data_IF_707323285844
#
_entry.id   IF_707323285844
#
_cell.length_a   1.000
_cell.length_b   1.000
_cell.length_c   1.000
_cell.angle_alpha   90.00
_cell.angle_beta   90.00
_cell.angle_gamma   90.00
#
_symmetry.space_group_name_H-M   'P 1'
#
loop_
_entity.id
_entity.type
_entity.pdbx_description
1 polymer ?
#
# COMPACT_ATOMS: atom_id res chain seq x y z
N UNK A 1 4.64 -29.09 -20.63
CA UNK A 1 5.30 -27.83 -20.94
C UNK A 1 4.47 -26.75 -21.36
N UNK A 2 4.02 -27.07 -22.74
CA UNK A 2 2.68 -26.38 -23.47
C UNK A 2 1.94 -25.82 -22.74
N UNK A 3 1.24 -27.09 -21.79
CA UNK A 3 0.31 -26.32 -20.88
C UNK A 3 -0.11 -25.35 -20.00
N UNK A 4 1.56 -25.39 -19.60
CA UNK A 4 2.21 -24.42 -18.66
C UNK A 4 2.26 -22.84 -19.46
N UNK A 5 2.94 -23.27 -20.15
CA UNK A 5 2.54 -21.64 -20.80
C UNK A 5 1.83 -20.99 -22.12
N UNK A 6 0.78 -21.86 -22.22
CA UNK A 6 -1.02 -21.33 -22.52
C UNK A 6 -1.53 -20.84 -21.32
N UNK A 7 -1.59 -21.35 -20.13
CA UNK A 7 -2.11 -21.07 -19.12
C UNK A 7 -1.19 -19.28 -18.27
N UNK A 8 0.11 -19.59 -18.57
CA UNK A 8 0.64 -18.20 -18.08
C UNK A 8 0.48 -17.26 -19.33
N UNK A 9 0.08 -17.34 -19.99
CA UNK A 9 -0.28 -16.66 -21.63
C UNK A 9 -1.73 -16.04 -21.02
N UNK A 10 -2.35 -16.59 -21.51
CA UNK A 10 -3.93 -16.12 -20.91
C UNK A 10 -3.83 -15.20 -19.76
N UNK A 11 -3.24 -15.78 -18.91
CA UNK A 11 -3.23 -15.20 -17.34
C UNK A 11 -2.37 -13.80 -17.19
N UNK A 12 -1.33 -13.76 -17.93
CA UNK A 12 -0.53 -12.86 -18.38
C UNK A 12 -1.22 -11.30 -18.92
N UNK A 13 -1.85 -11.73 -20.03
CA UNK A 13 -2.94 -10.38 -20.92
C UNK A 13 -3.55 -9.83 -20.16
N UNK A 14 -4.56 -9.84 -19.05
CA UNK A 14 -5.55 -9.78 -18.85
C UNK A 14 -4.64 -9.19 -17.47
N UNK A 15 -3.55 -8.87 -16.48
CA UNK A 15 -3.08 -8.12 -15.70
C UNK A 15 -2.79 -7.04 -15.51
N UNK A 16 -2.02 -6.92 -16.78
CA UNK A 16 -1.72 -5.30 -17.12
C UNK A 16 -2.18 -4.94 -17.47
N UNK A 17 -3.45 -3.94 -16.84
CA UNK A 17 -4.20 -3.66 -17.18
C UNK A 17 -4.21 -2.53 -15.89
N UNK A 18 -3.84 -1.09 -16.55
CA UNK A 18 -3.70 -0.22 -15.42
C UNK A 18 -5.42 0.35 -15.90
N UNK A 19 -5.81 0.29 -14.25
CA UNK A 19 -7.49 0.82 -14.31
C UNK A 19 -7.18 2.62 -13.84
N UNK A 20 -8.05 3.71 -15.15
CA UNK A 20 -8.06 4.88 -14.89
C UNK A 20 -9.57 4.81 -14.70
N UNK A 21 -9.92 5.14 -13.57
CA UNK A 21 -11.48 5.48 -13.01
C UNK A 21 -11.19 7.03 -13.49
N UNK A 22 -12.84 7.94 -14.45
CA UNK A 22 -12.80 8.99 -15.32
C UNK A 22 -13.18 9.83 -14.80
N UNK A 23 -13.88 9.86 -13.48
CA UNK A 23 -14.46 11.02 -12.05
C UNK A 23 -14.17 11.07 -10.58
N UNK A 24 -13.63 11.62 -10.50
CA UNK A 24 -13.35 12.19 -9.02
C UNK A 24 -14.45 11.59 -7.84
N UNK A 25 -15.60 11.05 -8.32
CA UNK A 25 -16.45 10.68 -7.10
C UNK A 25 -15.73 9.16 -6.32
N UNK A 26 -15.72 9.05 -5.05
CA UNK A 26 -15.52 7.86 -4.18
C UNK A 26 -15.87 6.96 -4.85
N UNK A 27 -15.55 6.20 -6.17
CA UNK A 27 -15.44 4.99 -6.99
C UNK A 27 -14.98 4.12 -5.74
N UNK A 28 -14.89 3.75 -4.33
CA UNK A 28 -14.69 3.03 -3.27
C UNK A 28 -16.09 2.80 -2.87
N UNK A 29 -16.61 1.85 -1.83
CA UNK A 29 -17.42 1.50 -1.18
C UNK A 29 -16.95 0.38 -0.11
N UNK A 30 -17.67 0.63 1.24
CA UNK A 30 -17.11 0.16 2.28
C UNK A 30 -18.04 -1.11 2.64
N UNK A 31 -17.93 -2.51 2.75
CA UNK A 31 -18.95 -2.72 3.28
C UNK A 31 -18.03 -4.26 4.01
N UNK A 32 -18.53 -4.87 5.33
CA UNK A 32 -18.23 -6.34 5.78
C UNK A 32 -16.91 -6.20 6.30
N UNK A 33 -16.29 -4.76 6.35
CA UNK A 33 -14.39 -4.55 6.70
C UNK A 33 -13.56 -4.70 5.23
N UNK A 34 -14.12 -4.92 4.62
CA UNK A 34 -13.89 -4.76 3.04
C UNK A 34 -14.21 -3.38 2.34
N UNK A 35 -12.83 -3.08 1.34
CA UNK A 35 -13.41 -1.84 0.57
C UNK A 35 -13.48 -2.89 -0.71
N UNK A 36 -14.27 -2.00 -1.72
CA UNK A 36 -14.45 -2.80 -3.12
C UNK A 36 -14.48 -1.63 -4.14
N UNK A 37 -14.51 -2.03 -5.48
CA UNK A 37 -14.58 -0.77 -6.18
C UNK A 37 -16.61 -0.89 -5.96
N UNK A 38 -16.99 0.79 -6.50
CA UNK A 38 -18.42 1.21 -6.62
C UNK A 38 -18.78 0.43 -7.19
N UNK A 39 -19.89 -0.55 -7.50
CA UNK A 39 -20.89 -0.58 -8.52
C UNK A 39 -21.29 0.27 -9.01
N UNK A 40 -20.78 0.36 -10.62
CA UNK A 40 -21.43 1.52 -11.81
C UNK A 40 -22.32 1.28 -12.43
N UNK A 41 -23.32 0.55 -11.66
CA UNK A 41 -24.46 -0.52 -12.60
C UNK A 41 -25.68 0.71 -12.32
N UNK A 42 -26.51 0.84 -13.60
CA UNK A 42 -27.40 0.92 -13.88
C UNK A 42 -28.60 1.46 -12.53
N UNK A 43 -28.05 0.90 -11.27
CA UNK A 43 -29.25 0.49 -10.04
C UNK A 43 -29.55 1.87 -9.65
N UNK A 44 -29.50 2.71 -9.85
CA UNK A 44 -29.87 4.10 -9.31
C UNK A 44 -29.79 4.43 -7.98
N UNK A 45 -28.81 3.52 -7.18
CA UNK A 45 -28.82 3.91 -5.90
C UNK A 45 -29.47 2.89 -5.09
N UNK A 46 -30.05 1.46 -5.38
CA UNK A 46 -31.39 0.96 -5.07
C UNK A 46 -30.52 -0.75 -5.06
N UNK A 47 -29.00 -0.96 -4.94
CA UNK A 47 -28.01 -2.10 -5.51
C UNK A 47 -28.57 -3.19 -4.13
N UNK A 48 -29.05 -4.14 -4.12
CA UNK A 48 -28.45 -5.25 -3.10
C UNK A 48 -27.28 -6.05 -2.85
N UNK A 49 -26.46 -4.77 -3.87
CA UNK A 49 -24.98 -5.91 -4.49
C UNK A 49 -24.66 -6.16 -3.57
N UNK A 50 -24.94 -5.51 -1.97
CA UNK A 50 -23.73 -6.13 -0.47
C UNK A 50 -24.65 -6.63 0.15
N UNK A 51 -25.89 -6.97 0.04
CA UNK A 51 -26.97 -7.41 1.14
C UNK A 51 -26.40 -8.80 2.02
N UNK A 52 -25.20 -9.34 1.23
CA UNK A 52 -24.31 -10.79 1.52
C UNK A 52 -23.38 -11.03 1.14
N UNK A 53 -22.34 -11.07 1.70
CA UNK A 53 -20.70 -11.31 1.16
C UNK A 53 -20.79 -12.16 0.43
N UNK A 54 -20.94 -13.46 0.34
CA UNK A 54 -21.37 -14.54 -0.63
C UNK A 54 -21.91 -14.16 -1.87
N UNK A 55 -22.21 -13.08 -1.89
CA UNK A 55 -22.93 -12.92 -3.41
C UNK A 55 -22.24 -11.42 -4.01
N UNK A 56 -21.41 -10.86 -2.96
CA UNK A 56 -20.37 -9.68 -4.01
C UNK A 56 -19.30 -10.12 -4.87
N UNK A 57 -19.32 -9.67 -6.21
CA UNK A 57 -18.54 -9.70 -7.19
C UNK A 57 -17.63 -8.86 -7.59
N UNK A 58 -17.72 -7.52 -7.11
CA UNK A 58 -17.25 -6.35 -7.04
C UNK A 58 -15.97 -6.39 -6.81
N UNK A 59 -15.05 -5.95 -7.21
CA UNK A 59 -13.37 -5.86 -7.10
C UNK A 59 -13.62 -4.99 -5.92
N UNK A 60 -12.39 -6.45 -5.16
CA UNK A 60 -11.76 -5.98 -3.79
C UNK A 60 -10.49 -4.93 -3.79
N UNK A 61 -10.45 -3.61 -3.07
CA UNK A 61 -9.37 -2.95 -3.35
C UNK A 61 -8.80 -3.18 -1.92
N UNK A 62 -7.60 -3.12 -2.31
CA UNK A 62 -6.46 -3.10 -1.36
C UNK A 62 -5.38 -2.52 -1.52
N UNK A 63 -5.09 -1.51 -0.72
CA UNK A 63 -4.12 -0.63 -0.55
C UNK A 63 -2.81 -0.83 -0.25
N UNK A 64 -1.58 -0.72 -0.31
CA UNK A 64 -0.30 -1.11 0.46
C UNK A 64 0.65 0.21 0.02
N UNK A 65 1.37 0.29 1.41
CA UNK A 65 2.61 1.33 1.25
C UNK A 65 3.60 0.80 1.80
N UNK A 66 4.79 1.57 1.72
CA UNK A 66 6.05 1.08 2.17
C UNK A 66 6.94 2.41 2.36
N UNK A 67 7.47 2.18 3.99
CA UNK A 67 7.81 2.94 4.49
C UNK A 67 9.37 2.95 4.70
N UNK A 68 10.56 3.92 4.38
CA UNK A 68 11.75 3.76 5.38
C UNK A 68 12.33 5.03 6.20
N UNK A 69 12.53 4.76 7.51
CA UNK A 69 12.85 5.69 7.82
C UNK A 69 14.67 5.81 8.18
N UNK A 70 15.52 6.39 7.63
CA UNK A 70 16.71 6.26 7.60
C UNK A 70 17.85 7.46 8.05
N UNK A 71 19.12 7.25 8.00
CA UNK A 71 19.53 8.27 8.61
C UNK A 71 19.33 9.33 8.27
N UNK A 72 19.35 9.60 6.85
CA UNK A 72 19.42 10.76 6.21
C UNK A 72 17.91 11.64 6.24
N UNK A 73 17.25 11.14 6.79
CA UNK A 73 15.68 12.28 7.19
C UNK A 73 15.58 12.24 8.38
N UNK A 74 16.03 10.96 9.61
CA UNK A 74 15.26 10.81 10.81
C UNK A 74 16.83 10.91 11.75
N UNK A 75 18.37 10.20 11.04
CA UNK A 75 19.38 10.58 11.53
C UNK A 75 19.44 9.10 12.44
N UNK A 76 18.34 8.31 11.79
CA UNK A 76 19.14 6.82 12.97
C UNK A 76 20.05 6.20 12.47
N UNK A 77 20.82 5.61 13.64
CA UNK A 77 22.18 4.63 13.09
C UNK A 77 21.16 3.61 12.54
N UNK A 78 20.56 2.75 12.54
CA UNK A 78 19.69 1.54 12.33
C UNK A 78 18.64 1.85 11.68
N UNK A 79 18.44 1.66 10.29
CA UNK A 79 17.30 2.13 9.62
C UNK A 79 15.92 1.51 9.82
N UNK A 80 14.96 1.77 10.18
CA UNK A 80 13.48 0.88 10.25
C UNK A 80 12.53 1.16 9.04
N UNK A 81 11.86 -0.14 9.15
CA UNK A 81 10.68 -0.33 7.60
C UNK A 81 10.02 -0.63 7.98
N UNK A 82 8.87 -0.29 7.86
CA UNK A 82 7.73 -0.89 7.83
C UNK A 82 6.16 -0.96 6.47
N UNK A 83 5.91 -1.80 6.72
CA UNK A 83 4.76 -1.74 5.87
C UNK A 83 3.00 -1.33 6.41
N UNK A 84 2.44 -0.86 5.14
CA UNK A 84 0.84 -1.09 5.70
C UNK A 84 -0.04 -1.57 4.28
N UNK A 85 -0.92 -2.99 4.93
CA UNK A 85 -2.04 -3.24 3.79
C UNK A 85 -3.33 -2.62 4.51
N UNK A 86 -4.16 -2.16 3.64
CA UNK A 86 -5.49 -1.38 4.13
C UNK A 86 -6.55 -2.26 3.29
N UNK A 87 -7.07 -2.90 3.69
CA UNK A 87 -8.59 -3.78 2.69
C UNK A 87 -9.75 -3.71 3.43
N UNK A 88 -9.81 -3.12 4.47
CA UNK A 88 -11.26 -1.84 4.62
C UNK A 88 -11.22 -1.99 6.62
N UNK A 89 -12.28 -0.28 6.83
CA UNK A 89 -11.84 -0.11 7.94
C UNK A 89 -12.36 -1.36 8.85
N UNK A 90 -11.31 -1.12 10.06
CA UNK A 90 -11.50 -2.22 11.15
C UNK A 90 -11.26 -3.44 10.66
N UNK A 91 -10.97 -3.97 9.50
CA UNK A 91 -10.34 -5.51 8.84
C UNK A 91 -9.80 -6.05 9.69
N UNK A 92 -9.89 -7.24 10.34
CA UNK A 92 -8.67 -8.35 10.50
C UNK A 92 -7.60 -8.67 9.73
N UNK A 93 -8.10 -7.94 8.44
CA UNK A 93 -6.70 -8.13 7.75
C UNK A 93 -5.84 -6.92 7.39
N UNK A 94 -6.26 -6.04 7.80
CA UNK A 94 -5.07 -4.88 7.61
C UNK A 94 -3.28 -5.12 7.95
N UNK A 95 -2.95 -4.61 7.79
CA UNK A 95 -1.06 -4.93 8.05
C UNK A 95 -0.44 -3.75 8.28
N UNK A 96 -0.17 -3.98 9.68
CA UNK A 96 0.64 -3.03 10.26
C UNK A 96 1.91 -3.31 10.96
N UNK A 97 2.99 -3.50 10.05
CA UNK A 97 4.04 -4.60 10.46
C UNK A 97 5.39 -3.52 10.47
N UNK A 98 6.19 -4.07 10.87
CA UNK A 98 8.12 -3.79 10.56
C UNK A 98 8.18 -4.70 9.14
N UNK A 99 9.08 -4.10 8.63
CA UNK A 99 9.62 -5.03 7.58
C UNK A 99 11.20 -5.37 8.00
N UNK A 100 11.28 -6.80 8.23
CA UNK A 100 12.98 -6.85 8.62
C UNK A 100 13.70 -6.52 7.58
N UNK A 101 15.10 -6.23 7.69
CA UNK A 101 15.77 -5.57 6.93
C UNK A 101 16.95 -6.42 6.87
N UNK A 102 16.68 -7.32 7.37
CA UNK A 102 18.69 -8.11 7.61
C UNK A 102 18.23 -8.78 6.31
N UNK A 103 17.59 -8.92 5.58
CA UNK A 103 17.58 -9.99 3.66
C UNK A 103 18.40 -8.77 3.04
N UNK A 104 18.66 -7.39 3.27
CA UNK A 104 19.25 -6.39 2.41
C UNK A 104 20.03 -5.90 3.32
N UNK A 105 21.39 -6.17 1.85
CA UNK A 105 22.61 -5.42 2.13
C UNK A 105 22.51 -3.55 2.54
N UNK A 106 21.59 -3.25 1.44
CA UNK A 106 21.12 -1.92 1.49
C UNK A 106 19.78 -1.78 1.06
N UNK A 107 18.74 -1.79 2.13
CA UNK A 107 17.53 -0.99 2.30
C UNK A 107 16.99 0.31 1.55
N UNK A 108 16.30 0.14 0.95
CA UNK A 108 15.59 1.65 0.33
C UNK A 108 14.28 1.28 0.44
N UNK A 109 13.65 2.71 -0.14
CA UNK A 109 12.17 3.45 -0.53
C UNK A 109 11.68 1.72 -1.25
N UNK A 110 12.51 1.71 -2.22
CA UNK A 110 11.74 0.51 -3.31
C UNK A 110 11.52 -0.20 -3.33
N UNK A 111 12.48 -1.09 -1.83
CA UNK A 111 12.37 -2.87 -1.59
C UNK A 111 11.10 -2.12 -0.59
N UNK A 112 10.95 -1.86 0.13
CA UNK A 112 9.60 -1.56 0.93
C UNK A 112 8.43 -1.47 0.48
N UNK A 113 8.21 -0.53 -0.35
CA UNK A 113 6.65 -0.39 -1.47
C UNK A 113 6.99 -2.03 -2.62
N UNK A 114 7.53 -2.29 -3.07
CA UNK A 114 7.54 -3.87 -3.58
C UNK A 114 7.34 -5.04 -2.69
N UNK A 115 7.89 -5.24 -1.32
CA UNK A 115 7.04 -5.65 -0.48
C UNK A 115 5.80 -5.37 0.15
N UNK A 116 5.69 -4.35 0.59
CA UNK A 116 4.15 -4.05 0.54
C UNK A 116 3.10 -4.52 -0.39
N UNK A 117 3.28 -4.29 -1.95
CA UNK A 117 2.80 -5.13 -2.66
C UNK A 117 2.41 -6.48 -2.83
N UNK A 118 3.77 -7.08 -2.45
CA UNK A 118 3.73 -8.60 -2.19
C UNK A 118 2.69 -8.88 -0.90
N UNK A 119 2.70 -8.55 0.41
CA UNK A 119 2.28 -8.48 1.53
C UNK A 119 0.43 -8.15 1.08
N UNK A 120 0.58 -7.85 0.06
CA UNK A 120 -0.84 -6.83 -0.22
C UNK A 120 -1.48 -8.63 -1.20
N UNK A 121 -1.02 -9.09 -1.61
CA UNK A 121 -1.44 -9.87 -2.55
C UNK A 121 -1.43 -11.37 -1.65
N UNK A 122 -0.67 -11.48 -0.64
CA UNK A 122 -0.51 -12.61 0.07
C UNK A 122 -1.80 -12.32 1.24
N UNK A 123 -2.12 -11.37 1.42
CA UNK A 123 -3.08 -10.89 2.54
C UNK A 123 -4.43 -11.07 1.63
N UNK A 124 -4.88 -10.92 0.27
CA UNK A 124 -5.89 -11.03 -0.58
C UNK A 124 -5.50 -12.97 -0.48
N UNK A 125 -5.00 -13.91 -0.58
CA UNK A 125 -4.49 -14.96 -0.65
C UNK A 125 -5.63 -15.00 0.64
N UNK A 126 -4.64 -14.83 2.02
CA UNK A 126 -5.81 -15.28 3.26
C UNK A 126 -6.83 -15.04 3.56
N UNK A 127 -7.66 -14.10 2.43
CA UNK A 127 -8.70 -13.78 2.34
C UNK A 127 -9.39 -14.59 1.93
N UNK A 128 -9.34 -15.54 0.36
CA UNK A 128 -9.88 -16.38 0.09
C UNK A 128 -9.63 -17.35 0.68
N UNK A 129 -8.57 -17.96 1.51
CA UNK A 129 -7.93 -19.11 2.10
C UNK A 129 -9.25 -19.25 3.28
N UNK A 130 -9.20 -18.67 3.99
CA UNK A 130 -10.45 -17.90 5.30
C UNK A 130 -12.09 -18.28 4.28
N UNK A 131 -12.39 -18.34 2.99
CA UNK A 131 -13.72 -18.59 2.83
C UNK A 131 -13.93 -17.31 2.30
N UNK A 132 -13.22 -15.91 2.78
CA UNK A 132 -14.37 -14.76 2.71
C UNK A 132 -14.14 -14.41 1.03
N UNK A 133 -15.13 -13.80 1.05
CA UNK A 133 -15.71 -13.10 -0.38
C UNK A 133 -15.81 -13.92 -1.72
N UNK A 134 -15.93 -15.43 -1.51
CA UNK A 134 -15.75 -16.61 -2.47
C UNK A 134 -16.01 -15.87 -4.14
N UNK A 135 -16.85 -15.15 -4.29
CA UNK A 135 -17.25 -14.68 -5.55
C UNK A 135 -16.70 -13.59 -5.84
N UNK A 136 -16.02 -12.93 -5.41
CA UNK A 136 -14.71 -11.91 -5.53
C UNK A 136 -13.46 -12.51 -6.61
N UNK A 137 -13.68 -12.34 -7.95
CA UNK A 137 -13.10 -12.68 -8.76
C UNK A 137 -11.87 -11.70 -9.36
N UNK A 138 -11.82 -10.24 -8.75
CA UNK A 138 -10.88 -9.49 -9.22
C UNK A 138 -10.57 -8.70 -7.93
N UNK A 139 -9.29 -8.26 -8.12
CA UNK A 139 -8.49 -7.91 -6.61
C UNK A 139 -7.59 -6.24 -7.46
N UNK A 140 -8.24 -5.20 -7.08
CA UNK A 140 -7.33 -4.15 -7.69
C UNK A 140 -6.40 -3.80 -6.01
N UNK A 141 -4.91 -3.50 -6.74
CA UNK A 141 -3.80 -3.26 -5.79
C UNK A 141 -3.63 -1.94 -6.32
N UNK A 142 -3.99 -1.14 -5.19
CA UNK A 142 -3.98 0.16 -5.01
C UNK A 142 -2.35 0.79 -4.17
N UNK A 143 -2.23 1.31 -5.02
CA UNK A 143 -0.59 2.07 -4.55
C UNK A 143 -0.13 3.41 -4.74
N UNK A 144 0.31 4.40 -4.48
CA UNK A 144 1.32 5.38 -4.80
C UNK A 144 2.70 5.18 -5.59
N UNK A 145 3.29 4.12 -5.62
CA UNK A 145 4.02 3.67 -5.87
C UNK A 145 4.13 3.71 -7.36
N UNK A 146 4.06 4.66 -8.17
CA UNK A 146 3.82 4.67 -9.40
C UNK A 146 4.81 4.04 -10.35
N UNK A 147 6.42 4.34 -9.61
CA UNK A 147 7.86 3.73 -9.84
C UNK A 147 8.24 1.94 -9.58
N UNK A 148 8.32 1.96 -8.59
CA UNK A 148 8.41 0.76 -8.21
C UNK A 148 7.61 -0.02 -7.82
N UNK A 149 5.95 -0.29 -8.54
CA UNK A 149 4.81 -1.21 -8.18
C UNK A 149 4.35 -1.08 -9.14
N UNK A 150 3.68 0.01 -9.83
CA UNK A 150 2.31 0.04 -10.83
C UNK A 150 2.59 0.26 -12.09
N UNK A 151 4.26 0.74 -12.36
CA UNK A 151 4.59 1.04 -13.68
C UNK A 151 5.05 -0.40 -14.07
N UNK A 152 6.10 -0.96 -13.06
CA UNK A 152 6.73 -2.09 -13.57
C UNK A 152 5.60 -3.50 -14.18
N UNK A 153 4.66 -3.66 -12.85
CA UNK A 153 3.81 -4.84 -12.87
C UNK A 153 2.89 -4.31 -14.23
N UNK A 154 2.40 -2.75 -14.59
CA UNK A 154 1.87 -2.79 -15.88
C UNK A 154 2.11 -2.79 -16.90
N UNK A 155 3.54 -2.84 -17.50
CA UNK A 155 4.37 -2.30 -18.59
C UNK A 155 5.26 -2.70 -18.72
N UNK A 156 6.19 -3.48 -17.86
CA UNK A 156 7.45 -4.18 -17.97
C UNK A 156 7.37 -5.66 -17.77
N UNK A 157 6.59 -5.94 -17.21
CA UNK A 157 7.08 -7.71 -16.48
C UNK A 157 6.79 -8.65 -17.40
N UNK A 158 5.91 -7.95 -18.59
CA UNK A 158 5.93 -9.00 -19.72
C UNK A 158 7.15 -9.04 -20.67
N UNK A 159 7.77 -7.88 -20.97
CA UNK A 159 8.75 -7.65 -21.09
C UNK A 159 10.03 -8.74 -20.90
N UNK A 160 9.91 -8.42 -19.70
CA UNK A 160 10.87 -8.58 -18.55
C UNK A 160 10.71 -10.20 -18.52
N UNK A 161 9.93 -11.10 -18.29
CA UNK A 161 9.60 -12.24 -18.52
C UNK A 161 10.34 -13.00 -19.70
N UNK A 162 9.35 -12.22 -21.00
CA UNK A 162 10.21 -13.08 -22.19
C UNK A 162 11.68 -13.62 -22.09
N UNK A 163 12.58 -12.64 -21.68
CA UNK A 163 14.20 -12.95 -21.67
C UNK A 163 14.64 -13.12 -20.27
N UNK A 164 13.61 -14.01 -19.17
CA UNK A 164 14.04 -14.80 -18.15
C UNK A 164 14.26 -13.87 -17.24
N UNK A 165 13.95 -12.32 -17.39
CA UNK A 165 14.09 -11.08 -16.51
C UNK A 165 16.08 -10.52 -16.52
N UNK A 166 16.34 -10.94 -18.18
CA UNK A 166 17.91 -10.18 -18.22
C UNK A 166 18.09 -9.41 -18.85
N UNK A 167 18.70 -8.72 -19.25
CA UNK A 167 19.76 -7.81 -20.34
C UNK A 167 19.73 -8.68 -21.46
N UNK A 168 19.92 -8.10 -22.78
CA UNK A 168 20.67 -8.40 -23.98
C UNK A 168 21.95 -8.90 -23.47
N UNK A 169 22.89 -8.56 -21.95
CA UNK A 169 24.21 -8.13 -22.07
C UNK A 169 24.06 -9.41 -20.49
N UNK A 170 22.79 -9.98 -20.31
CA UNK A 170 23.01 -10.74 -19.51
C UNK A 170 22.64 -10.44 -17.84
N UNK A 171 23.08 -9.12 -17.65
CA UNK A 171 22.47 -8.47 -16.58
C UNK A 171 20.78 -8.54 -15.84
N UNK A 172 21.06 -8.59 -14.49
CA UNK A 172 19.52 -8.33 -14.27
C UNK A 172 18.64 -6.79 -14.91
N UNK A 173 17.23 -7.18 -15.41
CA UNK A 173 16.87 -5.90 -16.52
C UNK A 173 16.35 -4.74 -15.01
N UNK A 174 16.38 -5.42 -13.67
CA UNK A 174 16.20 -4.78 -12.43
C UNK A 174 17.01 -5.10 -11.27
N UNK A 175 17.17 -4.18 -10.89
CA UNK A 175 18.00 -4.46 -9.17
C UNK A 175 17.17 -4.92 -8.19
N UNK A 176 15.79 -5.10 -8.47
CA UNK A 176 14.77 -5.67 -7.61
C UNK A 176 13.97 -7.12 -8.18
N UNK A 177 14.82 -7.67 -9.02
CA UNK A 177 14.08 -8.58 -9.80
C UNK A 177 13.78 -9.75 -8.79
N UNK A 178 14.52 -10.11 -7.94
CA UNK A 178 14.36 -11.15 -7.24
C UNK A 178 12.24 -10.55 -6.43
N UNK A 179 12.38 -9.45 -6.59
CA UNK A 179 10.80 -9.13 -5.64
C UNK A 179 9.96 -8.90 -6.85
N UNK A 180 10.46 -8.45 -8.09
CA UNK A 180 9.47 -8.82 -9.12
C UNK A 180 9.10 -10.17 -9.31
N UNK A 181 9.89 -10.88 -9.10
CA UNK A 181 9.93 -12.39 -9.44
C UNK A 181 8.65 -13.11 -8.10
N UNK A 182 9.10 -12.51 -7.53
CA UNK A 182 8.17 -12.99 -5.72
C UNK A 182 6.43 -12.42 -6.15
N UNK A 183 6.68 -11.21 -6.09
CA UNK A 183 5.36 -10.56 -6.81
C UNK A 183 4.34 -10.76 -8.13
N UNK A 184 5.22 -11.11 -9.00
CA UNK A 184 4.99 -12.48 -10.31
C UNK A 184 3.68 -13.82 -9.82
N UNK A 185 4.83 -14.25 -8.88
CA UNK A 185 4.17 -15.67 -8.55
C UNK A 185 3.09 -15.40 -7.38
N UNK A 186 3.09 -14.33 -6.95
CA UNK A 186 1.94 -13.96 -5.61
C UNK A 186 0.65 -13.98 -6.29
N UNK A 187 0.80 -12.99 -7.51
CA UNK A 187 -0.33 -13.01 -8.79
C UNK A 187 -0.74 -14.43 -9.34
N UNK A 188 0.08 -15.13 -9.85
CA UNK A 188 -0.22 -16.46 -10.59
C UNK A 188 -0.60 -17.53 -9.55
N UNK A 189 -0.27 -17.24 -8.27
CA UNK A 189 -0.96 -18.25 -7.35
C UNK A 189 -2.50 -17.38 -6.97
N UNK A 190 -2.35 -16.81 -7.10
CA UNK A 190 -4.17 -16.22 -6.67
C UNK A 190 -5.12 -16.02 -7.86
N UNK A 191 -4.26 -16.85 -8.94
CA UNK A 191 -5.41 -16.72 -10.40
C UNK A 191 -5.39 -18.09 -10.12
N UNK A 192 -4.20 -19.20 -9.82
CA UNK A 192 -4.20 -20.72 -10.43
C UNK A 192 -5.21 -21.51 -9.12
N UNK A 193 -4.99 -20.83 -7.86
CA UNK A 193 -5.43 -21.46 -6.82
C UNK A 193 -7.20 -21.16 -6.70
N UNK A 194 -7.32 -19.64 -6.83
CA UNK A 194 -8.88 -19.15 -6.55
C UNK A 194 -9.44 -18.34 -7.75
N UNK A 195 -8.91 -18.59 -8.90
CA UNK A 195 -9.33 -17.96 -10.16
C UNK A 195 -9.77 -16.25 -9.98
N UNK A 196 -8.35 -15.83 -9.68
CA UNK A 196 -8.93 -13.71 -8.67
C UNK A 196 -7.94 -13.49 -9.54
N UNK A 197 -8.22 -12.59 -10.13
CA UNK A 197 -6.97 -11.77 -11.68
C UNK A 197 -7.06 -10.15 -10.40
N UNK A 198 -5.69 -9.68 -10.28
CA UNK A 198 -5.21 -8.51 -10.32
C UNK A 198 -5.17 -7.27 -10.84
N UNK A 199 -5.46 -6.45 -11.01
CA UNK A 199 -5.24 -5.11 -11.51
C UNK A 199 -4.81 -4.41 -10.48
N UNK A 200 -3.62 -3.85 -11.56
CA UNK A 200 -2.57 -2.20 -10.43
C UNK A 200 -3.38 -1.18 -10.99
N UNK A 201 -3.69 -0.26 -9.70
CA UNK A 201 -4.05 0.96 -9.71
C UNK A 201 -3.12 2.39 -9.19
N UNK A 202 -2.33 3.01 -9.67
CA UNK A 202 -1.95 3.94 -9.51
C UNK A 202 -2.36 5.26 -8.49
N UNK A 203 -2.23 5.88 -7.36
CA UNK A 203 -3.07 7.11 -7.22
C UNK A 203 -2.00 7.40 -6.35
N UNK A 204 -2.34 9.35 -6.57
CA UNK A 204 -1.36 9.89 -5.64
C UNK A 204 -1.27 9.78 -4.26
N UNK A 205 -0.28 9.99 -3.49
CA UNK A 205 -0.26 9.61 -1.81
C UNK A 205 -1.35 10.14 -1.13
N UNK A 206 -1.90 11.53 -1.32
CA UNK A 206 -3.06 12.13 -0.65
C UNK A 206 -4.36 10.96 -0.91
N UNK A 207 -4.33 10.42 -1.82
CA UNK A 207 -5.40 9.27 -1.79
C UNK A 207 -5.29 7.78 -1.16
N UNK A 208 -3.86 7.40 -1.00
CA UNK A 208 -3.37 6.22 0.06
C UNK A 208 -3.18 6.34 1.26
N UNK A 209 -3.89 7.17 1.99
CA UNK A 209 -4.09 7.77 3.72
C UNK A 209 -3.65 6.05 4.47
N UNK A 210 -4.79 5.64 4.37
CA UNK A 210 -4.97 4.45 5.14
C UNK A 210 -3.93 3.19 5.08
N UNK A 211 -2.88 3.49 3.84
CA UNK A 211 -1.91 2.23 3.70
C UNK A 211 -0.89 3.44 4.55
N UNK A 212 -0.43 4.14 4.25
CA UNK A 212 0.33 5.15 4.51
C UNK A 212 0.08 5.20 6.07
N UNK A 213 -1.09 5.28 6.51
CA UNK A 213 -1.30 5.40 8.50
C UNK A 213 -0.72 3.63 9.06
N UNK A 214 -1.16 2.83 8.69
CA UNK A 214 -0.44 1.79 8.92
C UNK A 214 0.99 1.39 8.44
N UNK A 215 1.78 2.08 8.25
CA UNK A 215 3.22 2.43 7.58
C UNK A 215 3.45 3.11 9.20
N UNK A 216 2.81 4.10 9.02
CA UNK A 216 3.59 5.25 10.25
C UNK A 216 3.01 4.60 11.98
N UNK A 217 2.15 3.66 11.74
CA UNK A 217 1.65 3.04 13.16
C UNK A 217 2.46 1.91 13.48
N UNK A 218 2.83 1.39 12.45
CA UNK A 218 4.04 0.29 12.47
C UNK A 218 5.67 0.84 13.12
N UNK A 219 5.90 1.93 12.29
CA UNK A 219 7.58 2.08 12.79
C UNK A 219 7.58 3.39 14.12
N UNK A 220 6.47 4.06 14.44
CA UNK A 220 6.25 4.86 15.37
C UNK A 220 6.32 3.64 16.63
N UNK A 221 5.25 2.84 16.60
CA UNK A 221 4.91 1.90 17.56
C UNK A 221 6.33 0.70 18.03
N UNK A 222 7.21 0.76 17.04
CA UNK A 222 8.44 -0.16 17.08
C UNK A 222 9.68 1.07 17.67
N UNK A 223 9.60 2.47 16.68
CA UNK A 223 10.38 3.34 17.41
C UNK A 223 10.10 4.37 18.86
N UNK A 224 8.77 4.20 19.45
CA UNK A 224 8.64 4.60 20.61
C UNK A 224 7.85 4.10 21.37
N UNK A 225 7.57 2.89 21.21
CA UNK A 225 6.56 1.96 22.26
C UNK A 225 5.17 2.02 21.83
N UNK A 226 4.19 0.98 21.58
CA UNK A 226 2.97 1.09 21.57
C UNK A 226 2.34 2.24 22.84
N UNK A 227 1.59 3.57 22.19
CA UNK A 227 0.98 4.33 23.07
C UNK A 227 -0.81 3.37 22.91
N UNK A 228 -0.72 3.15 24.12
CA UNK A 228 -2.32 2.64 25.14
C UNK A 228 -3.31 3.27 24.09
N UNK A 229 -3.67 2.74 23.38
CA UNK A 229 -5.36 3.36 22.70
C UNK A 229 -6.18 3.68 24.18
N UNK A 230 -5.88 5.05 24.55
CA UNK A 230 -6.82 5.08 25.45
C UNK A 230 -6.70 5.35 27.11
N UNK A 231 -6.39 6.83 27.20
CA UNK A 231 -5.95 7.36 28.40
C UNK A 231 -6.91 8.81 28.05
N UNK A 232 -8.41 9.13 28.66
CA UNK A 232 -9.07 10.16 28.77
C UNK A 232 -8.55 11.15 30.03
N UNK A 233 -7.32 11.67 29.70
CA UNK A 233 -6.74 12.83 30.82
C UNK A 233 -7.51 13.80 30.88
N UNK A 234 -8.78 13.57 31.81
CA UNK A 234 -9.59 14.92 31.71
C UNK A 234 -8.69 15.58 33.08
N UNK A 235 -7.93 16.57 32.31
CA UNK A 235 -7.17 17.69 33.18
C UNK A 235 -8.03 18.44 34.02
N UNK A 236 -7.72 18.09 35.05
CA UNK A 236 -8.44 18.70 36.04
C UNK A 236 -7.75 19.98 36.62
N UNK A 237 -8.05 21.23 36.02
CA UNK A 237 -7.39 22.75 36.59
C UNK A 237 -7.49 22.48 38.26
N UNK A 238 -6.32 22.46 38.37
CA UNK A 238 -5.78 22.68 40.12
C UNK A 238 -5.64 24.62 39.91
N UNK A 239 -6.48 25.31 40.07
CA UNK A 239 -6.37 26.59 40.52
C UNK A 239 -5.06 26.79 40.92
N UNK A 240 -4.22 27.97 40.72
CA UNK A 240 -3.01 28.28 41.15
C UNK A 240 -2.71 28.89 42.70
N UNK A 241 -1.87 28.76 43.18
CA UNK A 241 -1.29 29.44 44.46
C UNK A 241 -0.15 30.07 43.89
N UNK A 242 -0.67 31.57 44.34
CA UNK A 242 0.32 32.84 44.26
C UNK A 242 1.42 33.09 45.01
N UNK A 243 2.70 32.89 44.35
CA UNK A 243 3.94 33.79 45.55
C UNK A 243 4.80 34.47 44.37
N UNK A 244 5.39 35.33 44.59
CA UNK A 244 5.98 36.42 43.91
C UNK A 244 7.06 36.04 44.01
N UNK A 245 7.53 36.90 42.50
CA UNK A 245 9.22 37.32 42.78
C UNK A 245 10.14 36.39 41.91
N UNK A 246 11.47 36.81 41.26
CA UNK A 246 11.62 38.26 40.10
C UNK A 246 11.78 37.61 39.19
N UNK A 247 11.84 38.44 37.88
CA UNK A 247 12.73 39.41 37.25
C UNK A 247 14.01 38.78 36.73
N UNK A 248 13.42 39.09 34.53
CA UNK A 248 14.16 38.37 33.81
C UNK A 248 13.35 38.55 32.54
N UNK A 249 14.01 39.43 31.64
CA UNK A 249 13.44 40.12 30.32
C UNK A 249 13.97 39.21 29.35
N UNK A 250 13.48 39.03 28.15
CA UNK A 250 13.62 38.76 26.94
C UNK A 250 13.51 37.23 25.99
N UNK A 251 12.76 37.77 25.04
CA UNK A 251 13.00 36.21 23.89
C UNK A 251 11.78 35.84 23.09
N UNK A 252 11.60 36.84 22.51
CA UNK A 252 9.60 36.97 21.46
C UNK A 252 10.44 36.02 20.38
N UNK A 253 8.88 34.93 20.00
CA UNK A 253 8.82 34.64 18.79
C UNK A 253 9.89 33.64 18.20
N UNK A 254 8.90 32.46 18.20
CA UNK A 254 8.83 31.56 16.84
C UNK A 254 8.13 30.77 16.90
N UNK A 255 7.02 30.46 16.56
CA UNK A 255 5.99 29.59 16.24
C UNK A 255 6.19 30.33 14.80
N UNK A 256 6.39 28.62 14.28
CA UNK A 256 6.46 28.51 12.48
C UNK A 256 5.31 27.55 12.42
N UNK A 257 4.16 27.72 12.29
CA UNK A 257 3.68 26.79 11.12
C UNK A 257 2.99 27.59 10.32
N UNK A 258 3.91 26.89 8.83
CA UNK A 258 3.41 27.22 7.72
C UNK A 258 3.82 26.10 6.83
N UNK A 259 3.08 25.60 5.99
CA UNK A 259 3.36 24.69 4.85
C UNK A 259 3.80 25.67 3.49
N UNK A 260 3.61 24.90 2.44
CA UNK A 260 4.04 24.10 1.40
C UNK A 260 5.34 24.78 0.32
N UNK A 261 6.37 23.64 -0.19
CA UNK A 261 6.46 24.81 -1.15
C UNK A 261 6.71 23.47 -2.62
N UNK A 262 5.75 23.26 -3.00
CA UNK A 262 5.79 23.42 -4.54
C UNK A 262 6.71 23.98 -5.41
N UNK A 263 8.04 23.79 -6.04
CA UNK A 263 8.66 23.77 -7.05
C UNK A 263 9.34 23.08 -8.32
N UNK A 264 7.99 23.06 -9.61
CA UNK A 264 8.66 22.35 -10.09
C UNK A 264 9.74 22.38 -11.17
N UNK A 265 10.48 21.32 -11.09
CA UNK A 265 11.37 21.41 -12.36
C UNK A 265 11.73 20.18 -12.89
N UNK A 266 11.42 20.60 -13.94
CA UNK A 266 11.62 19.51 -15.69
C UNK A 266 12.87 19.64 -15.88
N UNK A 267 13.46 17.72 -16.11
CA UNK A 267 14.22 17.68 -17.11
C UNK A 267 14.09 16.26 -17.30
N UNK A 268 13.68 16.11 -18.82
CA UNK A 268 13.65 15.18 -19.53
C UNK A 268 15.35 14.91 -19.49
N UNK A 269 16.01 13.65 -19.85
CA UNK A 269 17.03 12.76 -20.94
C UNK A 269 17.00 11.61 -19.87
N UNK A 270 17.51 10.21 -20.97
CA UNK A 270 17.69 9.15 -20.88
C UNK A 270 16.33 8.41 -20.52
#
# INVERSE_FOLDING_TARGET
MAYHAELYHDVTVEYNRRFYPEEASPIEHTAYGFRFLRCIGKCGGNCTCFQRQDTITQPLVIASDGGLRDWRTWGLEDPVAGMGVFVGPGSPYNVSEILPLDDYSEPNASHVEIEAAIYALETAMRIKEDGCLPEVKVIILKSDSLRNVVKPMSTYIDAWKKNGYLTPDGEPVSLYRDLYYRLENAIIALYVQHGVKTLFHWMPREHNGEADALVHLAMDSHMFGTVPAGGSSTSAFVPEDESEDDGGVAGQDDLHFLAPRNEMRFLLDY
#
